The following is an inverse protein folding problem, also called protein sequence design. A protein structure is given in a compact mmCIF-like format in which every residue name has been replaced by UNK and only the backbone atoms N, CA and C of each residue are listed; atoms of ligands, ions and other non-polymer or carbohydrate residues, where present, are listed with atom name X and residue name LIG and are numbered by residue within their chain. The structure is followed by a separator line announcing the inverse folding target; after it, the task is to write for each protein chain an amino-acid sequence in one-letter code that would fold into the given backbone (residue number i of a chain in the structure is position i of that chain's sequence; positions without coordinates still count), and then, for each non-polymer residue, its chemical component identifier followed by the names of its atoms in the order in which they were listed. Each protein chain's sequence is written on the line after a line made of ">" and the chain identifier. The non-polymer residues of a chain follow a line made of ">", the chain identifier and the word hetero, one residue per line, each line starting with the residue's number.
data_IF_879767738681
#
_entry.id   IF_879767738681
#
_cell.length_a   1.000
_cell.length_b   1.000
_cell.length_c   1.000
_cell.angle_alpha   90.00
_cell.angle_beta   90.00
_cell.angle_gamma   90.00
#
_symmetry.space_group_name_H-M   'P 1'
#
loop_
_entity.id
_entity.type
_entity.pdbx_description
1 polymer ?
#
# COMPACT_ATOMS: atom_id res chain seq x y z
N UNK A 1 15.57 -6.57 15.69
CA UNK A 1 14.35 -7.19 15.40
C UNK A 1 13.31 -7.40 16.24
N UNK A 2 13.25 -6.55 17.35
CA UNK A 2 11.97 -6.61 18.19
C UNK A 2 10.89 -5.35 18.05
N UNK A 3 12.33 -4.26 17.48
CA UNK A 3 10.91 -2.92 16.88
C UNK A 3 10.42 -3.19 15.83
N UNK A 4 10.91 -4.13 14.64
CA UNK A 4 10.54 -4.79 13.58
C UNK A 4 9.00 -5.42 13.54
N UNK A 5 9.08 -6.40 14.53
CA UNK A 5 8.02 -7.37 14.97
C UNK A 5 6.90 -6.85 15.55
N UNK A 6 7.22 -5.41 16.40
CA UNK A 6 6.38 -4.77 17.16
C UNK A 6 5.80 -3.91 16.15
N UNK A 7 6.11 -2.80 15.13
CA UNK A 7 5.84 -2.50 14.69
C UNK A 7 4.69 -3.14 13.58
N UNK A 8 5.42 -4.07 13.15
CA UNK A 8 4.00 -4.81 12.28
C UNK A 8 3.44 -5.55 13.07
N UNK A 9 3.06 -5.86 13.90
CA UNK A 9 2.21 -6.13 15.11
C UNK A 9 0.91 -4.78 15.14
N UNK A 10 1.72 -3.75 15.46
CA UNK A 10 0.67 -2.94 16.06
C UNK A 10 -0.26 -1.94 14.67
N UNK A 11 0.77 -2.39 13.25
CA UNK A 11 0.45 -2.23 12.12
C UNK A 11 -1.04 -3.26 11.71
N UNK A 12 -0.76 -4.20 11.78
CA UNK A 12 -1.60 -5.26 12.50
C UNK A 12 -3.26 -5.42 12.72
N UNK A 13 -2.74 -4.14 14.40
CA UNK A 13 -3.72 -4.63 14.92
C UNK A 13 -4.70 -3.37 14.30
N UNK A 14 -4.13 -1.92 13.98
CA UNK A 14 -4.61 -1.04 12.94
C UNK A 14 -5.63 -1.24 11.87
N UNK A 15 -5.38 -2.14 11.38
CA UNK A 15 -5.92 -2.80 10.09
C UNK A 15 -7.12 -3.71 10.50
N UNK A 16 -6.92 -4.12 11.52
CA UNK A 16 -8.35 -5.07 11.66
C UNK A 16 -9.45 -4.08 12.35
N UNK A 17 -8.96 -2.74 12.65
CA UNK A 17 -10.52 -1.69 12.43
C UNK A 17 -11.00 -1.63 10.92
N UNK A 18 -10.34 -1.30 10.40
CA UNK A 18 -10.48 -1.49 8.60
C UNK A 18 -11.27 -3.10 8.31
N UNK A 19 -10.90 -4.39 8.56
CA UNK A 19 -11.39 -5.21 7.93
C UNK A 19 -12.55 -5.17 9.02
N UNK A 20 -12.72 -4.90 10.09
CA UNK A 20 -14.04 -5.29 10.96
C UNK A 20 -14.86 -4.30 10.46
N UNK A 21 -14.59 -3.12 10.24
CA UNK A 21 -15.13 -2.04 9.18
C UNK A 21 -16.22 -2.51 8.19
N UNK A 22 -15.53 -3.22 7.25
CA UNK A 22 -15.36 -3.64 5.67
C UNK A 22 -16.64 -5.15 6.23
N UNK A 23 -15.83 -5.93 7.19
CA UNK A 23 -16.91 -7.57 7.45
C UNK A 23 -18.03 -6.67 8.01
N UNK A 24 -18.39 -6.11 9.07
CA UNK A 24 -19.93 -5.02 9.69
C UNK A 24 -20.27 -4.24 8.72
N UNK A 25 -19.93 -4.06 7.53
CA UNK A 25 -20.79 -3.07 6.95
C UNK A 25 -21.20 -2.99 5.03
N UNK A 26 -20.97 -4.57 4.92
CA UNK A 26 -21.25 -4.70 3.42
C UNK A 26 -21.08 -6.35 3.64
N UNK A 27 -22.55 -6.96 3.53
CA UNK A 27 -22.73 -8.69 2.93
C UNK A 27 -21.56 -9.45 2.56
N UNK A 28 -20.82 -8.58 1.36
CA UNK A 28 -20.03 -9.30 0.88
C UNK A 28 -18.59 -8.66 1.43
N UNK A 29 -18.26 -8.53 2.62
CA UNK A 29 -17.19 -7.77 3.23
C UNK A 29 -15.87 -9.32 2.81
N UNK A 30 -16.42 -9.99 3.21
CA UNK A 30 -15.57 -11.52 3.19
C UNK A 30 -14.48 -11.55 1.60
N UNK A 31 -15.62 -11.05 0.56
CA UNK A 31 -15.60 -11.00 -0.95
C UNK A 31 -14.20 -10.00 -1.33
N UNK A 32 -14.91 -8.75 -1.01
CA UNK A 32 -13.99 -7.42 -0.62
C UNK A 32 -12.78 -7.85 -0.32
N UNK A 33 -12.37 -8.37 0.93
CA UNK A 33 -11.24 -8.49 1.91
C UNK A 33 -10.10 -9.70 0.99
N UNK A 34 -10.95 -10.32 0.54
CA UNK A 34 -10.06 -11.29 -0.53
C UNK A 34 -9.65 -10.82 -1.74
N UNK A 35 -10.76 -9.99 -2.27
CA UNK A 35 -9.99 -9.54 -3.50
C UNK A 35 -9.21 -8.53 -3.16
N UNK A 36 -9.20 -7.48 -2.17
CA UNK A 36 -8.31 -6.67 -1.87
C UNK A 36 -6.54 -7.42 -1.65
N UNK A 37 -6.77 -8.67 -1.13
CA UNK A 37 -5.87 -9.62 -0.69
C UNK A 37 -5.01 -9.97 -1.92
N UNK A 38 -6.03 -10.53 -2.96
CA UNK A 38 -5.34 -10.83 -4.16
C UNK A 38 -4.98 -9.88 -5.54
N UNK A 39 -5.49 -9.01 -5.03
CA UNK A 39 -5.41 -7.43 -6.14
C UNK A 39 -3.71 -7.27 -5.53
N UNK A 40 -3.22 -7.23 -4.47
CA UNK A 40 -2.40 -6.97 -3.60
C UNK A 40 -1.14 -7.93 -3.99
N UNK A 41 -1.55 -9.03 -3.90
CA UNK A 41 -0.62 -10.14 -3.99
C UNK A 41 -0.14 -9.93 -5.51
N UNK A 42 -0.93 -9.49 -6.79
CA UNK A 42 -1.12 -9.45 -7.70
C UNK A 42 0.16 -8.60 -7.91
N UNK A 43 -0.24 -7.28 -7.72
CA UNK A 43 0.49 -6.45 -8.02
C UNK A 43 2.00 -6.22 -7.51
N UNK A 44 2.08 -7.18 -6.04
CA UNK A 44 3.29 -7.39 -5.57
C UNK A 44 4.12 -8.32 -6.09
N UNK A 45 3.70 -9.55 -6.79
CA UNK A 45 4.24 -10.25 -7.99
C UNK A 45 4.58 -9.83 -8.91
N UNK A 46 4.03 -8.57 -9.68
CA UNK A 46 4.56 -8.37 -11.00
C UNK A 46 5.13 -7.23 -10.63
N UNK A 47 5.48 -6.43 -9.56
CA UNK A 47 6.58 -5.12 -9.13
C UNK A 47 7.97 -5.88 -8.98
N UNK A 48 7.46 -6.87 -8.03
CA UNK A 48 9.09 -7.92 -7.57
C UNK A 48 9.99 -8.60 -8.83
N UNK A 49 8.78 -9.24 -9.71
CA UNK A 49 9.23 -9.71 -11.07
C UNK A 49 10.06 -9.16 -11.56
N UNK A 50 9.36 -7.23 -11.93
CA UNK A 50 10.37 -6.58 -12.84
C UNK A 50 11.48 -6.38 -12.21
N UNK A 51 11.45 -6.00 -10.48
CA UNK A 51 12.99 -5.49 -10.33
C UNK A 51 13.49 -6.33 -9.94
N UNK A 52 13.60 -7.83 -10.17
CA UNK A 52 14.54 -9.13 -9.95
C UNK A 52 15.03 -9.24 -11.49
N UNK A 53 14.60 -9.17 -12.60
CA UNK A 53 14.64 -9.51 -13.97
C UNK A 53 14.91 -8.06 -14.78
N UNK A 54 15.09 -6.62 -13.81
CA UNK A 54 14.92 -5.76 -15.19
C UNK A 54 16.76 -5.20 -14.51
N UNK A 55 17.64 -5.08 -15.36
CA UNK A 55 18.63 -4.19 -15.15
C UNK A 55 18.82 -2.80 -15.23
N UNK A 56 17.80 -2.39 -15.37
CA UNK A 56 17.85 -0.82 -15.21
C UNK A 56 17.56 -0.36 -13.78
N UNK A 57 18.25 0.77 -13.25
CA UNK A 57 18.47 1.05 -11.73
C UNK A 57 17.18 2.25 -11.97
N UNK A 58 16.48 2.06 -10.70
CA UNK A 58 15.25 2.59 -10.29
C UNK A 58 15.78 2.98 -9.14
N UNK A 59 16.84 3.17 -8.43
CA UNK A 59 17.08 3.92 -7.13
C UNK A 59 16.94 5.73 -7.14
N UNK A 60 16.97 6.05 -8.45
CA UNK A 60 16.84 7.65 -8.68
C UNK A 60 15.46 7.99 -8.62
N UNK A 61 14.66 6.82 -9.19
CA UNK A 61 12.81 7.02 -8.90
C UNK A 61 12.78 6.91 -7.54
N UNK A 62 13.69 6.88 -6.38
CA UNK A 62 12.83 6.68 -4.60
C UNK A 62 12.49 7.88 -4.65
N UNK A 63 13.72 9.18 -5.06
CA UNK A 63 13.43 10.36 -4.59
C UNK A 63 12.20 10.91 -4.96
N UNK A 64 11.97 10.87 -6.17
CA UNK A 64 10.80 11.34 -6.77
C UNK A 64 9.13 10.43 -6.28
N UNK A 65 9.18 9.34 -5.81
CA UNK A 65 7.73 8.67 -5.07
C UNK A 65 8.19 9.54 -3.53
N UNK A 66 9.13 9.37 -2.59
CA UNK A 66 9.12 10.83 -1.63
C UNK A 66 8.93 11.53 -1.55
N UNK A 67 8.60 12.18 -3.10
CA UNK A 67 8.06 13.49 -2.78
C UNK A 67 6.56 13.31 -3.33
N UNK A 68 5.96 12.39 -4.05
CA UNK A 68 4.83 12.07 -4.13
C UNK A 68 4.42 11.55 -2.86
N UNK A 69 4.49 11.51 -2.12
CA UNK A 69 4.22 10.34 -0.76
C UNK A 69 3.48 11.82 0.07
N UNK A 70 4.77 12.98 0.05
CA UNK A 70 4.63 13.67 1.05
C UNK A 70 3.38 14.44 0.17
N UNK A 71 3.16 14.97 -0.92
CA UNK A 71 1.71 15.67 -1.62
C UNK A 71 0.86 14.64 -1.39
N UNK A 72 1.12 13.44 -1.38
CA UNK A 72 -0.49 12.43 -0.97
C UNK A 72 -0.81 12.55 0.23
N UNK A 73 -0.06 12.73 1.84
CA UNK A 73 0.05 13.19 2.99
C UNK A 73 -0.48 14.70 2.98
N UNK A 74 -0.47 15.68 2.33
CA UNK A 74 -0.58 17.15 2.04
C UNK A 74 -2.45 17.13 1.40
N UNK A 75 -2.27 16.36 0.52
CA UNK A 75 -4.17 16.18 0.28
C UNK A 75 -4.69 15.55 1.14
N UNK A 76 -4.28 14.59 1.23
CA UNK A 76 -4.92 13.71 2.32
C UNK A 76 -5.85 14.14 3.74
N UNK A 77 -4.51 15.43 4.22
CA UNK A 77 -4.92 16.07 5.63
C UNK A 77 -5.51 17.26 4.83
N UNK A 78 -5.44 18.16 3.60
CA UNK A 78 -6.43 18.99 2.87
C UNK A 78 -8.52 17.90 2.63
N UNK A 79 -8.14 17.22 2.26
CA UNK A 79 -9.39 16.55 2.07
C UNK A 79 -10.01 16.28 3.55
N UNK A 80 -9.62 16.35 4.69
CA UNK A 80 -10.49 16.20 6.01
C UNK A 80 -11.28 17.08 6.16
N UNK A 81 -11.22 18.72 5.43
CA UNK A 81 -12.00 19.61 5.65
C UNK A 81 -12.37 19.93 4.14
N UNK A 82 -11.91 19.20 3.32
CA UNK A 82 -12.70 19.66 2.14
C UNK A 82 -13.45 18.49 1.58
N UNK A 83 -13.63 17.62 2.25
CA UNK A 83 -14.82 16.14 2.16
C UNK A 83 -15.23 16.38 0.65
N UNK A 84 -14.27 16.43 -0.20
CA UNK A 84 -14.17 15.85 -1.46
C UNK A 84 -14.29 14.98 -1.96
N UNK A 85 -14.94 14.08 -2.59
CA UNK A 85 -15.71 12.37 -2.99
C UNK A 85 -14.40 12.50 -3.88
N UNK A 86 -14.35 13.08 -4.97
CA UNK A 86 -13.62 12.89 -5.94
C UNK A 86 -12.00 12.73 -5.59
N UNK A 87 -11.25 13.53 -4.56
CA UNK A 87 -10.05 14.19 -4.26
C UNK A 87 -10.13 12.58 -3.30
N UNK A 88 -10.74 11.75 -2.43
CA UNK A 88 -10.56 10.79 -1.71
C UNK A 88 -10.48 9.51 -2.93
N UNK A 89 -11.07 9.49 -3.97
CA UNK A 89 -10.59 8.49 -4.74
C UNK A 89 -9.50 8.76 -5.53
N UNK A 90 -8.99 9.95 -6.13
CA UNK A 90 -7.74 10.15 -6.67
C UNK A 90 -6.50 10.07 -5.70
N UNK A 91 -7.02 10.32 -4.43
CA UNK A 91 -6.04 10.04 -3.31
C UNK A 91 -5.85 8.22 -2.98
N UNK A 92 -6.47 7.93 -3.15
CA UNK A 92 -6.80 6.32 -2.89
C UNK A 92 -6.15 5.57 -4.17
N UNK A 93 -6.45 5.80 -5.26
CA UNK A 93 -6.01 5.47 -6.87
C UNK A 93 -4.24 5.90 -7.52
N UNK A 94 -3.67 6.86 -6.44
CA UNK A 94 -2.45 7.65 -6.75
C UNK A 94 -1.65 6.84 -5.47
N UNK A 95 -2.36 6.91 -4.50
CA UNK A 95 -1.83 5.41 -3.14
C UNK A 95 -1.13 4.37 -3.71
N UNK A 96 -1.98 3.21 -4.50
CA UNK A 96 -1.40 2.45 -4.87
C UNK A 96 -0.94 2.65 -6.12
N UNK A 97 -0.91 3.19 -7.02
CA UNK A 97 0.30 3.18 -8.05
C UNK A 97 1.51 3.77 -7.15
N UNK A 98 1.83 4.46 -6.59
CA UNK A 98 3.16 5.23 -5.81
C UNK A 98 3.60 3.78 -4.79
N UNK A 99 2.46 3.36 -4.06
CA UNK A 99 3.33 2.53 -3.27
C UNK A 99 3.74 0.83 -4.08
N UNK A 100 2.94 0.58 -5.26
CA UNK A 100 3.60 -0.19 -6.64
C UNK A 100 4.89 0.11 -6.64
N UNK A 101 5.15 1.58 -7.31
CA UNK A 101 6.19 1.33 -7.32
C UNK A 101 7.24 1.83 -6.39
N UNK A 102 6.93 2.19 -5.10
CA UNK A 102 7.59 1.60 -4.28
C UNK A 102 8.31 0.17 -4.42
N UNK A 103 7.31 -0.56 -4.17
CA UNK A 103 7.68 -1.90 -3.85
C UNK A 103 8.90 -2.26 -5.15
N UNK A 104 8.50 -1.84 -6.54
CA UNK A 104 9.55 -2.14 -7.72
C UNK A 104 11.04 -1.42 -6.77
N UNK A 105 11.23 -0.29 -6.43
CA UNK A 105 12.17 0.30 -6.04
C UNK A 105 12.92 -0.56 -4.60
N UNK A 106 12.14 -0.92 -4.09
CA UNK A 106 12.75 -1.81 -2.55
C UNK A 106 12.78 -3.18 -2.59
N UNK A 107 12.60 -3.72 -3.60
CA UNK A 107 12.42 -4.93 -4.14
C UNK A 107 14.22 -4.71 -4.99
N UNK A 108 14.14 -3.83 -5.63
CA UNK A 108 15.73 -4.18 -6.56
C UNK A 108 16.91 -3.35 -5.58
N UNK A 109 16.71 -2.82 -4.77
CA UNK A 109 17.67 -2.50 -3.87
C UNK A 109 18.47 -3.55 -2.90
N UNK A 110 17.47 -4.19 -2.30
CA UNK A 110 17.39 -5.45 -1.81
C UNK A 110 18.17 -6.59 -2.43
N UNK A 111 17.78 -6.66 -3.62
CA UNK A 111 18.16 -7.54 -4.57
C UNK A 111 19.30 -7.26 -5.14
N UNK A 112 19.88 -5.74 -5.44
CA UNK A 112 21.09 -5.37 -5.49
C UNK A 112 22.55 -5.43 -4.77
N UNK A 113 21.93 -5.78 -3.28
CA UNK A 113 22.69 -5.09 -2.82
C UNK A 113 22.96 -3.82 -1.94
N UNK A 114 21.97 -2.93 -2.27
CA UNK A 114 22.25 -1.38 -2.06
C UNK A 114 21.68 -1.21 -0.37
N UNK A 115 20.58 -2.14 0.18
CA UNK A 115 20.33 -2.00 1.53
C UNK A 115 20.80 -2.73 2.44
N UNK A 116 21.98 -2.50 3.11
CA UNK A 116 22.50 -3.69 3.99
C UNK A 116 21.72 -3.94 5.17
N UNK A 117 20.78 -3.35 5.47
CA UNK A 117 19.92 -3.37 6.59
C UNK A 117 18.56 -3.66 6.02
N UNK A 118 18.75 -5.23 6.58
CA UNK A 118 17.31 -6.39 5.83
C UNK A 118 16.01 -5.55 7.14
N UNK A 119 16.22 -4.88 7.66
CA UNK A 119 15.12 -4.46 8.90
C UNK A 119 14.63 -3.34 8.47
N UNK A 120 15.22 -2.12 7.69
CA UNK A 120 14.82 -0.75 7.09
C UNK A 120 14.25 -1.72 5.50
N UNK A 121 14.42 -2.46 4.78
CA UNK A 121 14.08 -2.77 3.66
C UNK A 121 13.07 -3.75 3.84
N UNK A 122 12.42 -4.53 4.96
CA UNK A 122 11.67 -5.48 5.02
C UNK A 122 10.55 -4.74 5.71
N UNK A 123 10.42 -3.20 6.29
CA UNK A 123 10.02 -2.23 6.48
C UNK A 123 9.38 -1.74 5.65
N UNK A 124 9.81 -0.91 4.64
CA UNK A 124 9.76 -0.33 3.54
C UNK A 124 8.71 -1.15 2.27
N UNK A 125 8.59 -2.18 1.97
CA UNK A 125 8.25 -3.91 1.45
C UNK A 125 6.77 -3.49 2.56
N UNK A 126 7.15 -3.90 3.75
CA UNK A 126 5.59 -3.94 4.47
C UNK A 126 4.88 -2.79 4.45
N UNK A 127 5.23 -1.73 4.73
CA UNK A 127 4.13 -0.70 4.49
C UNK A 127 3.80 -0.10 3.17
N UNK A 128 4.31 -0.73 2.18
CA UNK A 128 4.25 -0.54 0.94
C UNK A 128 2.70 -1.51 0.51
N UNK A 129 2.55 -2.63 0.75
CA UNK A 129 2.07 -3.70 1.03
C UNK A 129 0.56 -3.38 1.55
N UNK A 130 0.91 -3.15 2.98
CA UNK A 130 -0.23 -2.66 3.98
C UNK A 130 -1.29 -1.45 2.98
N UNK A 131 -0.04 -0.39 2.54
CA UNK A 131 -0.67 0.66 1.74
C UNK A 131 -1.57 0.57 0.34
N UNK A 132 -1.21 -0.45 -0.07
CA UNK A 132 -1.92 -0.95 -1.28
C UNK A 132 -3.27 -1.58 -0.52
N UNK A 133 -3.01 -2.67 0.16
CA UNK A 133 -4.48 -3.29 0.92
C UNK A 133 -5.13 -2.54 1.06
N UNK A 134 -4.61 -1.64 1.90
CA UNK A 134 -5.74 -0.77 2.57
C UNK A 134 -6.51 0.26 1.80
N UNK A 135 -5.88 0.97 0.22
CA UNK A 135 -6.41 1.22 -0.27
C UNK A 135 -7.15 0.90 -1.80
N UNK A 136 -6.48 -0.47 -1.74
CA UNK A 136 -7.63 -0.98 -2.46
C UNK A 136 -8.60 -1.50 -2.10
N UNK A 137 -8.72 -2.17 -0.62
CA UNK A 137 -10.19 -2.64 0.03
C UNK A 137 -10.79 -1.20 0.30
N UNK A 138 -10.64 -0.37 0.78
CA UNK A 138 -10.91 1.08 0.43
C UNK A 138 -11.89 1.41 -0.89
N UNK A 139 -11.70 1.02 -1.90
CA UNK A 139 -11.63 1.82 -3.03
C UNK A 139 -12.76 0.32 -3.82
N UNK A 140 -12.53 -1.13 -3.47
CA UNK A 140 -13.07 -2.14 -3.48
C UNK A 140 -14.89 -2.26 -2.74
N UNK A 141 -14.58 -1.41 -1.37
CA UNK A 141 -15.75 -1.24 -0.63
C UNK A 141 -16.38 -0.23 -0.75
N UNK A 142 -16.30 0.77 -1.63
CA UNK A 142 -16.81 1.77 -2.35
C UNK A 142 -17.56 1.64 -3.65
N UNK A 143 -17.16 0.70 -4.69
CA UNK A 143 -17.88 0.47 -5.39
C UNK A 143 -17.92 -0.64 -5.91
N UNK A 144 -17.97 -2.02 -4.98
CA UNK A 144 -18.50 -3.32 -4.85
C UNK A 144 -19.25 -3.80 -3.83
N UNK A 145 -19.04 -2.85 -2.63
CA UNK A 145 -19.98 -3.38 -1.78
C UNK A 145 -21.07 -3.64 -1.72
N UNK A 146 -21.78 -4.35 -0.86
CA UNK A 146 -23.19 -4.81 -1.12
C UNK A 146 -23.73 -4.27 0.13
N UNK A 147 -24.73 -3.65 0.48
CA UNK A 147 -25.29 -3.18 2.11
C UNK A 147 -26.52 -3.65 1.81
N UNK A 148 -26.59 -5.08 1.87
CA UNK A 148 -28.12 -5.80 1.98
C UNK A 148 -28.18 -6.28 3.54
#
# INVERSE_FOLDING_TARGET
>A
VVLLLAFTFFMGVMLSRLIGMTLGSYSNGAALIMGAFGGTAAIFTVMASIATVSKKDFSSMGKFLFVGVILLIVASLANIWLQIPALMLTIMVVAIAIFSAFILVDVQRVVNGGETNYIIATLGIYLSVYNIFSNLLALLGIFGGDRD
#
